data_IF_582212147190
#
_entry.id   IF_582212147190
#
_cell.length_a   1.000
_cell.length_b   1.000
_cell.length_c   1.000
_cell.angle_alpha   90.00
_cell.angle_beta   90.00
_cell.angle_gamma   90.00
#
_symmetry.space_group_name_H-M   'P 1'
#
loop_
_entity.id
_entity.type
_entity.pdbx_description
1 polymer ?
#
# COMPACT_ATOMS: atom_id res chain seq x y z
N UNK A 1 -2.58 -5.61 7.05
CA UNK A 1 -3.97 -5.81 6.27
C UNK A 1 -3.75 -3.91 6.08
N UNK A 2 -5.12 -3.29 5.57
CA UNK A 2 -5.08 -2.20 5.38
C UNK A 2 -5.16 -0.89 6.45
N UNK A 3 -5.63 -1.57 7.36
CA UNK A 3 -5.04 -1.03 8.63
C UNK A 3 -3.69 -0.38 9.29
N UNK A 4 -2.98 -1.99 9.03
CA UNK A 4 -1.65 -1.94 9.20
C UNK A 4 -0.60 -0.77 8.37
N UNK A 5 -1.20 -1.06 7.02
CA UNK A 5 0.03 0.25 6.08
C UNK A 5 -0.70 1.52 6.37
N UNK A 6 -2.10 2.10 6.49
CA UNK A 6 -2.67 2.83 7.13
C UNK A 6 -1.65 3.85 8.10
N UNK A 7 -1.92 2.69 9.66
CA UNK A 7 -0.80 3.31 10.44
C UNK A 7 0.67 3.63 10.28
N UNK A 8 1.29 2.91 9.41
CA UNK A 8 2.72 2.94 9.03
C UNK A 8 2.69 4.23 8.15
N UNK A 9 2.01 4.36 6.96
CA UNK A 9 1.99 5.31 6.53
C UNK A 9 1.83 7.12 7.35
N UNK A 10 0.54 6.93 8.41
CA UNK A 10 0.60 7.98 9.55
C UNK A 10 1.56 8.07 10.00
N UNK A 11 2.05 7.48 10.72
CA UNK A 11 3.68 7.37 11.46
C UNK A 11 4.82 7.55 10.54
N UNK A 12 5.02 7.90 9.20
CA UNK A 12 6.01 8.37 8.40
C UNK A 12 5.44 9.60 8.00
N UNK A 13 4.26 10.15 8.31
CA UNK A 13 3.12 11.42 7.85
C UNK A 13 2.61 12.41 9.00
N UNK A 14 3.81 12.83 10.00
CA UNK A 14 2.99 13.58 10.83
C UNK A 14 2.18 15.13 10.73
N UNK A 15 1.00 15.21 10.49
CA UNK A 15 0.14 16.30 9.84
C UNK A 15 0.13 16.17 8.88
N UNK A 16 -0.25 15.84 7.72
CA UNK A 16 -1.05 15.61 6.40
C UNK A 16 -2.26 14.25 6.01
N UNK A 17 -2.90 15.41 5.41
CA UNK A 17 -4.15 14.39 5.26
C UNK A 17 -3.42 13.19 3.98
N UNK A 18 -3.67 11.46 4.36
CA UNK A 18 -3.43 10.81 3.62
C UNK A 18 -4.64 11.22 2.31
N UNK A 19 -4.29 10.67 0.81
CA UNK A 19 -5.03 10.35 0.20
C UNK A 19 -4.49 9.16 -0.56
N UNK A 20 -5.69 8.63 -0.86
CA UNK A 20 -5.22 7.00 -1.32
C UNK A 20 -5.49 7.59 -2.98
N UNK A 21 -4.89 7.57 -4.15
CA UNK A 21 -5.08 7.58 -5.71
C UNK A 21 -4.33 6.23 -5.75
N UNK A 22 -5.51 5.67 -6.01
CA UNK A 22 -5.13 4.23 -7.09
C UNK A 22 -4.68 4.18 -8.62
N UNK A 23 -3.97 3.39 -9.11
CA UNK A 23 -3.44 3.03 -10.15
C UNK A 23 -4.44 3.15 -10.95
N UNK A 24 -4.33 4.04 -12.07
CA UNK A 24 -5.42 4.47 -13.25
C UNK A 24 -6.38 5.43 -12.25
N UNK A 25 -6.38 5.73 -11.35
CA UNK A 25 -7.60 6.05 -10.71
C UNK A 25 -8.73 5.48 -10.74
N UNK A 26 -8.92 4.30 -10.87
CA UNK A 26 -9.94 3.53 -10.05
C UNK A 26 -10.06 2.67 -9.13
N UNK A 27 -11.20 3.01 -8.15
CA UNK A 27 -11.51 2.57 -6.92
C UNK A 27 -12.82 2.05 -6.94
N UNK A 28 -13.51 0.65 -6.18
CA UNK A 28 -14.57 0.40 -6.42
C UNK A 28 -15.29 1.06 -5.08
N UNK A 29 -16.56 0.64 -4.81
CA UNK A 29 -17.70 1.20 -3.57
C UNK A 29 -16.75 0.66 -2.33
N UNK A 30 -16.80 -0.82 -2.07
CA UNK A 30 -16.18 -0.96 -1.35
C UNK A 30 -14.88 -0.54 -0.75
N UNK A 31 -13.91 0.04 -1.52
CA UNK A 31 -12.69 0.33 -1.25
C UNK A 31 -13.18 1.91 -0.65
N UNK A 32 -13.54 2.35 -1.60
CA UNK A 32 -14.11 4.01 -1.06
C UNK A 32 -14.82 3.86 0.69
N UNK A 33 -15.37 3.09 0.50
CA UNK A 33 -16.06 2.80 1.69
C UNK A 33 -14.82 2.76 3.00
N UNK A 34 -13.95 1.58 2.99
CA UNK A 34 -13.05 1.01 3.59
C UNK A 34 -11.78 2.26 3.68
N UNK A 35 -12.25 3.29 3.07
CA UNK A 35 -10.89 4.30 2.99
C UNK A 35 -11.41 5.18 4.03
N UNK A 36 -12.96 6.06 3.44
CA UNK A 36 -13.43 6.57 4.44
C UNK A 36 -13.96 6.36 5.61
N UNK A 37 -13.98 5.23 5.95
CA UNK A 37 -14.22 4.73 7.23
C UNK A 37 -12.66 4.68 8.10
N UNK A 38 -11.49 4.95 8.04
CA UNK A 38 -10.02 5.28 7.99
C UNK A 38 -10.01 6.46 7.94
N UNK A 39 -10.67 7.39 7.43
CA UNK A 39 -10.20 8.81 7.76
C UNK A 39 -9.29 9.27 6.36
N UNK A 40 -9.68 8.30 5.65
CA UNK A 40 -8.90 8.74 3.95
C UNK A 40 -9.55 8.58 3.04
N UNK A 41 -9.20 9.73 2.38
CA UNK A 41 -9.90 9.87 0.66
C UNK A 41 -9.66 9.18 -0.59
N UNK A 42 -10.39 9.00 -1.60
CA UNK A 42 -9.97 8.38 -2.73
C UNK A 42 -9.87 9.23 -3.52
N UNK A 43 -8.64 9.69 -4.36
CA UNK A 43 -8.84 10.10 -5.71
C UNK A 43 -8.60 9.26 -6.63
N UNK A 44 -10.10 9.37 -7.51
CA UNK A 44 -10.08 8.57 -8.72
C UNK A 44 -10.35 9.67 -10.26
N UNK A 45 -10.01 9.04 -11.46
CA UNK A 45 -10.52 9.57 -11.80
C UNK A 45 -11.69 10.06 -12.75
N UNK A 46 -11.90 10.76 -13.60
CA UNK A 46 -12.92 11.48 -13.91
C UNK A 46 -13.67 10.43 -15.01
N UNK A 47 -12.84 9.58 -16.13
CA UNK A 47 -13.54 8.80 -16.59
C UNK A 47 -14.20 7.78 -16.43
N UNK A 48 -14.09 7.49 -14.95
CA UNK A 48 -14.98 6.60 -14.06
C UNK A 48 -15.96 6.86 -13.59
N UNK A 49 -16.08 8.19 -13.56
CA UNK A 49 -17.47 8.86 -13.29
C UNK A 49 -18.48 8.76 -14.09
N UNK A 50 -19.70 7.91 -13.68
CA UNK A 50 -20.86 8.00 -14.28
C UNK A 50 -21.91 9.15 -13.67
N UNK A 51 -22.15 9.61 -14.97
CA UNK A 51 -23.02 11.22 -14.68
C UNK A 51 -23.58 11.45 -16.09
N UNK A 52 -24.27 13.03 -16.09
CA UNK A 52 -24.40 13.68 -16.95
C UNK A 52 -23.23 13.75 -17.80
N UNK A 53 -23.38 12.68 -19.10
CA UNK A 53 -22.06 13.07 -20.31
C UNK A 53 -21.48 14.14 -20.76
N UNK A 54 -22.13 15.33 -20.40
CA UNK A 54 -22.15 16.58 -20.77
C UNK A 54 -21.65 17.78 -19.87
N UNK A 55 -21.04 17.35 -18.76
CA UNK A 55 -20.39 19.00 -17.90
C UNK A 55 -19.27 17.78 -17.19
N UNK A 56 -18.34 18.40 -17.14
CA UNK A 56 -16.94 18.41 -16.00
C UNK A 56 -17.47 18.06 -14.89
N UNK A 57 -17.22 16.89 -14.25
CA UNK A 57 -17.28 16.66 -13.05
C UNK A 57 -16.34 17.67 -12.06
N UNK A 58 -16.79 17.92 -10.74
CA UNK A 58 -15.90 18.86 -10.07
C UNK A 58 -15.41 17.84 -9.33
N UNK A 59 -14.04 18.46 -8.74
CA UNK A 59 -12.94 17.80 -7.89
C UNK A 59 -13.50 17.33 -6.43
N UNK A 60 -14.87 17.41 -6.28
CA UNK A 60 -15.54 16.57 -5.43
C UNK A 60 -16.72 15.91 -5.88
N UNK A 61 -16.98 14.61 -5.79
CA UNK A 61 -18.44 13.83 -5.66
C UNK A 61 -18.49 12.82 -4.47
N UNK A 62 -19.73 12.49 -4.43
CA UNK A 62 -20.48 11.41 -3.43
C UNK A 62 -20.37 9.28 -4.24
N UNK A 63 -20.04 9.32 -3.59
CA UNK A 63 -20.07 7.38 -3.85
C UNK A 63 -20.48 7.39 -2.68
N UNK A 64 -21.95 6.65 -3.22
CA UNK A 64 -22.54 6.18 -1.58
C UNK A 64 -22.75 6.70 -0.35
N UNK A 65 -22.97 7.82 -0.42
CA UNK A 65 -22.97 9.14 0.76
C UNK A 65 -21.36 9.59 1.37
N UNK A 66 -19.99 8.80 0.39
CA UNK A 66 -18.94 8.56 0.71
C UNK A 66 -18.44 9.59 -0.15
N UNK A 67 -17.66 10.67 0.51
CA UNK A 67 -17.12 11.75 -0.50
C UNK A 67 -15.78 11.48 -1.02
N UNK A 68 -15.62 11.81 -2.40
CA UNK A 68 -14.63 10.83 -3.15
C UNK A 68 -14.28 12.27 -3.87
N UNK A 69 -12.72 12.64 -4.07
CA UNK A 69 -11.97 13.28 -4.92
C UNK A 69 -11.65 12.93 -6.26
N UNK A 70 -11.77 13.71 -7.12
CA UNK A 70 -11.31 13.51 -8.52
C UNK A 70 -10.49 14.27 -9.49
N UNK A 71 -9.65 13.90 -10.05
CA UNK A 71 -8.97 14.27 -10.81
C UNK A 71 -8.78 14.23 -12.21
N UNK A 72 -9.02 15.02 -13.07
CA UNK A 72 -9.27 15.31 -14.70
C UNK A 72 -8.19 14.23 -15.50
N UNK A 73 -8.52 13.37 -16.15
CA UNK A 73 -7.66 12.65 -16.54
C UNK A 73 -7.04 13.29 -17.86
N UNK A 74 -7.75 14.47 -18.93
CA UNK A 74 -7.67 15.03 -20.09
C UNK A 74 -6.10 15.71 -19.62
N UNK A 75 -6.24 17.00 -18.63
CA UNK A 75 -5.49 17.75 -18.22
C UNK A 75 -4.21 16.79 -17.41
N UNK A 76 -4.43 15.79 -16.55
CA UNK A 76 -3.24 15.19 -15.76
C UNK A 76 -2.36 14.51 -17.30
N UNK A 77 -3.24 14.23 -17.82
CA UNK A 77 -2.47 13.24 -19.64
C UNK A 77 -1.75 14.17 -20.15
N UNK A 78 -2.23 15.65 -19.82
CA UNK A 78 -1.23 16.48 -20.60
C UNK A 78 0.35 17.09 -20.01
N UNK A 79 0.57 16.20 -18.65
CA UNK A 79 2.17 16.45 -17.81
C UNK A 79 2.54 15.03 -17.97
N UNK A 80 2.15 14.21 -18.68
CA UNK A 80 3.07 12.92 -18.61
C UNK A 80 4.56 12.54 -19.52
N UNK A 81 4.63 14.13 -20.30
CA UNK A 81 5.90 13.82 -20.99
C UNK A 81 6.21 15.54 -20.81
N UNK A 82 6.12 16.06 -19.89
CA UNK A 82 6.47 17.65 -19.78
C UNK A 82 7.80 17.56 -19.21
N UNK A 83 8.20 16.85 -18.50
CA UNK A 83 10.06 16.51 -18.40
C UNK A 83 10.99 15.92 -19.17
N UNK A 84 10.42 15.66 -20.47
CA UNK A 84 11.69 14.67 -21.19
C UNK A 84 12.10 16.16 -21.67
N UNK A 85 11.58 17.20 -22.26
CA UNK A 85 12.60 18.37 -23.30
C UNK A 85 11.80 19.25 -23.39
N UNK A 86 12.24 20.28 -23.89
CA UNK A 86 11.51 22.23 -23.69
C UNK A 86 10.31 21.43 -24.71
N UNK A 87 10.10 20.78 -25.89
CA UNK A 87 9.02 21.05 -26.57
C UNK A 87 7.81 20.29 -26.12
N UNK A 88 8.20 19.03 -25.60
CA UNK A 88 7.22 18.93 -24.84
C UNK A 88 6.59 19.31 -23.46
N UNK A 89 7.59 20.08 -22.45
CA UNK A 89 7.35 21.30 -22.19
C UNK A 89 6.08 22.43 -22.27
N UNK A 90 6.30 22.91 -23.55
CA UNK A 90 5.52 23.75 -24.16
C UNK A 90 4.30 23.56 -24.55
N UNK A 91 4.74 22.08 -25.24
CA UNK A 91 3.19 21.01 -25.89
C UNK A 91 2.33 21.18 -24.09
N UNK A 92 2.97 20.35 -22.86
CA UNK A 92 2.30 20.46 -21.90
C UNK A 92 1.28 21.40 -21.58
N UNK A 93 2.13 22.50 -21.28
CA UNK A 93 1.15 24.14 -21.00
C UNK A 93 0.31 24.25 -21.92
N UNK A 94 0.51 24.08 -23.05
CA UNK A 94 -0.63 24.46 -23.33
C UNK A 94 -1.86 23.68 -23.88
N UNK A 95 -1.44 22.37 -24.09
CA UNK A 95 -2.16 21.17 -23.84
C UNK A 95 -3.14 21.29 -22.44
N UNK A 96 -2.85 21.44 -21.02
CA UNK A 96 -3.38 21.99 -19.76
C UNK A 96 -4.21 23.36 -19.93
N UNK A 97 -3.97 23.97 -20.32
CA UNK A 97 -4.69 25.55 -20.39
C UNK A 97 -5.92 25.39 -21.90
N UNK A 98 -5.61 24.11 -22.71
CA UNK A 98 -6.57 24.40 -23.78
C UNK A 98 -7.28 23.50 -22.75
N UNK A 99 -7.06 21.91 -22.11
CA UNK A 99 -8.43 21.52 -21.49
C UNK A 99 -8.88 22.30 -19.97
N UNK A 100 -8.43 22.85 -19.41
CA UNK A 100 -9.16 23.73 -18.44
C UNK A 100 -9.42 25.14 -19.06
N UNK A 101 -9.61 25.85 -20.33
CA UNK A 101 -10.40 26.39 -21.02
C UNK A 101 -11.58 25.64 -21.83
N UNK A 102 -11.33 24.55 -22.05
CA UNK A 102 -12.48 23.81 -22.60
C UNK A 102 -13.58 23.65 -21.54
N UNK A 103 -12.90 23.14 -20.24
CA UNK A 103 -13.91 22.91 -18.52
C UNK A 103 -14.88 24.58 -18.27
N UNK A 104 -14.15 25.57 -18.77
CA UNK A 104 -14.29 26.44 -18.24
C UNK A 104 -15.87 27.16 -19.04
N UNK A 105 -15.15 27.13 -20.72
CA UNK A 105 -16.21 27.52 -21.37
C UNK A 105 -17.56 26.68 -21.29
N UNK A 106 -17.87 25.61 -21.17
CA UNK A 106 -18.66 24.36 -20.90
C UNK A 106 -19.64 24.89 -19.98
N UNK A 107 -19.46 25.86 -18.88
CA UNK A 107 -20.00 26.36 -17.92
C UNK A 107 -19.23 27.44 -17.21
N UNK A 108 -19.61 28.52 -17.83
CA UNK A 108 -18.84 29.83 -17.76
C UNK A 108 -19.26 30.65 -16.54
N UNK A 109 -20.33 30.12 -15.75
CA UNK A 109 -20.99 31.03 -14.83
C UNK A 109 -20.86 30.35 -13.50
N UNK A 110 -20.38 28.67 -13.59
CA UNK A 110 -20.15 28.08 -12.16
C UNK A 110 -19.18 28.12 -12.09
N UNK A 111 -18.30 28.07 -10.78
CA UNK A 111 -16.84 28.04 -10.01
C UNK A 111 -16.89 26.71 -10.02
N UNK A 112 -15.70 25.81 -10.40
CA UNK A 112 -15.30 24.76 -10.40
C UNK A 112 -13.87 24.52 -9.83
N UNK A 113 -13.55 23.02 -9.02
CA UNK A 113 -12.13 22.81 -8.60
C UNK A 113 -12.01 21.74 -9.71
N UNK A 114 -10.99 21.83 -9.89
CA UNK A 114 -10.25 20.76 -10.62
C UNK A 114 -8.65 20.48 -10.25
N UNK A 115 -8.56 18.92 -10.18
CA UNK A 115 -7.22 18.51 -9.50
C UNK A 115 -7.14 17.86 -10.51
N UNK A 116 -5.78 18.01 -11.20
CA UNK A 116 -4.52 17.55 -12.13
C UNK A 116 -3.59 17.02 -11.69
N UNK A 117 -3.74 15.81 -11.46
CA UNK A 117 -2.31 14.74 -11.07
C UNK A 117 -1.15 14.22 -11.72
N UNK A 118 0.29 14.78 -11.34
CA UNK A 118 1.13 14.84 -11.80
C UNK A 118 1.57 13.10 -11.98
N UNK A 119 2.06 12.79 -12.89
CA UNK A 119 3.17 11.43 -12.68
C UNK A 119 3.78 11.14 -11.68
N UNK A 120 3.40 9.86 -11.34
CA UNK A 120 4.48 9.05 -9.75
C UNK A 120 5.41 9.38 -9.98
N UNK A 121 6.70 9.20 -11.66
CA UNK A 121 7.34 8.94 -11.41
C UNK A 121 7.86 10.67 -12.33
N UNK A 122 8.00 11.67 -12.11
CA UNK A 122 7.99 12.90 -12.69
C UNK A 122 9.23 13.55 -12.59
N UNK A 123 10.30 13.58 -13.31
CA UNK A 123 11.43 14.19 -13.07
C UNK A 123 11.73 15.42 -13.21
N UNK A 124 10.38 16.11 -13.39
CA UNK A 124 10.34 17.96 -13.69
C UNK A 124 11.22 18.53 -13.13
N UNK A 125 12.28 19.57 -13.13
CA UNK A 125 13.60 20.38 -12.96
C UNK A 125 12.65 21.34 -11.82
N UNK A 126 13.10 22.16 -11.00
CA UNK A 126 12.27 23.27 -10.10
C UNK A 126 11.88 24.00 -10.86
N UNK A 127 12.79 24.69 -11.97
CA UNK A 127 12.73 25.92 -12.36
C UNK A 127 11.35 25.68 -13.68
N UNK A 128 11.17 24.43 -14.46
CA UNK A 128 10.21 24.20 -15.17
C UNK A 128 9.20 23.78 -14.49
N UNK A 129 8.75 23.60 -13.14
CA UNK A 129 7.88 23.29 -12.03
C UNK A 129 7.68 25.09 -12.22
N UNK A 130 8.35 25.77 -11.56
CA UNK A 130 8.31 27.06 -11.03
C UNK A 130 7.05 28.04 -12.63
N UNK A 131 8.05 27.69 -13.81
CA UNK A 131 7.24 27.74 -14.96
C UNK A 131 6.11 27.70 -15.13
N UNK A 132 5.53 26.87 -14.84
CA UNK A 132 4.30 25.82 -14.94
C UNK A 132 3.04 26.71 -14.06
N UNK A 133 3.88 26.86 -12.70
CA UNK A 133 2.71 27.44 -11.97
C UNK A 133 2.28 29.03 -12.04
N UNK A 134 3.39 29.28 -12.71
CA UNK A 134 3.59 30.70 -13.33
C UNK A 134 2.72 31.54 -14.23
N UNK A 135 2.79 30.39 -15.36
CA UNK A 135 1.80 30.27 -16.04
C UNK A 135 0.49 30.04 -16.04
N UNK A 136 0.38 29.27 -15.18
CA UNK A 136 -1.52 28.70 -14.52
C UNK A 136 -1.84 30.02 -13.74
N UNK A 137 -0.94 30.34 -12.81
CA UNK A 137 -1.54 31.54 -11.88
C UNK A 137 -1.50 32.73 -13.03
N UNK A 138 -1.70 33.02 -13.93
CA UNK A 138 -1.40 34.77 -15.09
C UNK A 138 -3.00 34.92 -16.00
N UNK A 139 -4.12 33.53 -15.51
CA UNK A 139 -4.97 33.74 -16.15
C UNK A 139 -6.41 34.32 -14.90
N UNK A 140 -7.14 35.44 -15.30
CA UNK A 140 -8.17 35.52 -14.87
C UNK A 140 -9.46 34.91 -14.37
N UNK A 141 -9.66 33.58 -15.17
CA UNK A 141 -10.28 32.34 -15.02
C UNK A 141 -10.37 31.94 -14.31
N UNK A 142 -8.71 31.48 -14.35
CA UNK A 142 -8.31 30.58 -13.12
C UNK A 142 -7.35 30.91 -11.55
N UNK A 143 -7.44 30.18 -11.06
CA UNK A 143 -7.17 30.40 -9.44
C UNK A 143 -6.36 28.84 -9.40
N UNK A 144 -4.98 28.90 -9.06
CA UNK A 144 -4.13 27.65 -8.04
C UNK A 144 -4.54 28.24 -6.88
N UNK A 145 -5.26 26.78 -6.02
CA UNK A 145 -5.42 26.84 -4.50
C UNK A 145 -5.09 25.66 -3.89
N UNK A 146 -5.22 25.48 -2.95
CA UNK A 146 -4.55 24.24 -1.79
C UNK A 146 -5.36 23.34 -2.13
N UNK A 147 -4.67 21.92 -1.55
CA UNK A 147 -5.58 20.64 -1.76
C UNK A 147 -6.31 20.67 -0.90
N UNK A 148 -6.46 20.91 0.31
CA UNK A 148 -6.85 20.83 1.83
C UNK A 148 -8.20 22.18 1.09
N UNK A 149 -8.40 22.95 0.43
CA UNK A 149 -9.24 24.23 0.74
C UNK A 149 -10.46 23.40 -0.64
N UNK A 150 -9.67 22.55 -1.68
CA UNK A 150 -10.27 21.70 -2.69
C UNK A 150 -11.12 20.61 -1.83
N UNK A 151 -10.54 19.57 -1.38
CA UNK A 151 -10.74 18.36 -0.27
C UNK A 151 -12.28 18.76 0.75
N UNK A 152 -12.13 20.07 0.91
CA UNK A 152 -13.14 21.04 1.89
C UNK A 152 -14.27 20.88 1.55
N UNK A 153 -14.31 21.38 0.24
CA UNK A 153 -15.47 21.58 -0.68
C UNK A 153 -16.85 20.83 -0.50
N UNK A 154 -18.03 21.16 -0.43
CA UNK A 154 -19.33 20.26 -0.42
C UNK A 154 -19.33 19.75 -1.88
N UNK A 155 -19.70 17.85 -1.59
CA UNK A 155 -19.52 17.24 -2.82
C UNK A 155 -20.60 17.95 -3.56
N UNK A 156 -20.64 18.36 -4.80
CA UNK A 156 -21.60 18.66 -6.04
C UNK A 156 -22.87 17.61 -6.52
N UNK A 157 -22.33 16.23 -6.81
CA UNK A 157 -22.97 15.07 -7.91
C UNK A 157 -22.64 13.97 -6.87
N UNK A 158 -23.84 13.02 -7.53
CA UNK A 158 -23.87 11.88 -7.20
C UNK A 158 -22.75 10.54 -7.59
N UNK A 159 -21.65 10.35 -7.13
CA UNK A 159 -20.83 9.38 -8.14
C UNK A 159 -21.64 8.03 -8.07
N UNK A 160 -21.31 7.35 -9.45
CA UNK A 160 -21.56 5.81 -9.50
C UNK A 160 -20.19 5.37 -10.23
N UNK A 161 -19.43 4.42 -9.53
CA UNK A 161 -17.98 4.04 -9.70
C UNK A 161 -18.53 2.82 -10.74
N UNK A 162 -18.22 2.93 -12.46
CA UNK A 162 -18.44 2.00 -13.37
C UNK A 162 -16.88 0.79 -12.45
N UNK A 163 -17.69 -0.15 -11.79
CA UNK A 163 -17.08 -1.80 -12.13
C UNK A 163 -16.25 -2.12 -13.18
N UNK A 164 -15.25 -1.63 -13.32
CA UNK A 164 -14.26 -1.90 -14.58
C UNK A 164 -12.90 -2.78 -13.59
N UNK A 165 -13.15 -4.00 -14.36
CA UNK A 165 -11.96 -4.61 -13.45
C UNK A 165 -10.57 -3.88 -14.20
N UNK A 166 -9.52 -3.69 -13.07
CA UNK A 166 -7.96 -3.34 -13.12
C UNK A 166 -7.60 -4.44 -13.77
N UNK A 167 -7.00 -4.43 -15.14
CA UNK A 167 -6.02 -5.80 -15.51
C UNK A 167 -4.81 -6.14 -14.82
N UNK A 168 -4.43 -5.23 -13.88
CA UNK A 168 -3.38 -4.73 -12.60
C UNK A 168 -3.77 -5.50 -11.47
N UNK A 169 -5.08 -5.99 -11.32
CA UNK A 169 -5.07 -6.44 -10.18
C UNK A 169 -4.44 -7.61 -9.40
N UNK A 170 -4.26 -7.15 -8.18
CA UNK A 170 -3.08 -8.44 -7.46
C UNK A 170 -3.95 -9.85 -8.19
N UNK A 171 -2.61 -10.21 -8.75
CA UNK A 171 -3.01 -11.89 -8.42
C UNK A 171 -3.10 -12.67 -7.50
N UNK A 172 -4.31 -13.72 -7.20
CA UNK A 172 -4.05 -14.77 -6.23
C UNK A 172 -2.72 -15.10 -5.57
N UNK A 173 -2.13 -15.23 -6.31
CA UNK A 173 -0.64 -16.05 -5.90
C UNK A 173 0.33 -14.81 -5.48
N UNK A 174 0.12 -13.60 -5.56
CA UNK A 174 0.74 -12.54 -4.94
C UNK A 174 0.16 -12.26 -3.74
N UNK A 175 -1.40 -12.11 -3.15
CA UNK A 175 -1.95 -12.08 -1.71
C UNK A 175 -2.16 -13.46 -1.16
N UNK A 176 -1.27 -14.55 -1.88
CA UNK A 176 -0.92 -15.84 -0.73
C UNK A 176 0.76 -15.49 -0.44
N UNK A 177 1.54 -15.15 -1.00
CA UNK A 177 2.59 -14.64 -1.46
C UNK A 177 2.56 -13.83 0.18
N UNK A 178 2.06 -12.66 0.17
CA UNK A 178 2.20 -11.81 1.35
C UNK A 178 1.52 -12.08 2.37
N UNK A 179 0.24 -13.16 2.57
CA UNK A 179 -0.03 -13.84 3.44
C UNK A 179 0.87 -14.95 4.30
N UNK A 180 1.94 -15.56 3.32
CA UNK A 180 2.68 -16.16 4.10
C UNK A 180 4.11 -15.51 4.55
N UNK A 181 4.17 -14.43 3.72
CA UNK A 181 5.46 -13.39 4.49
C UNK A 181 4.94 -12.81 5.68
N UNK A 182 3.63 -12.61 6.02
CA UNK A 182 3.21 -11.78 7.17
C UNK A 182 3.35 -13.24 8.04
N UNK A 183 2.27 -13.93 7.97
CA UNK A 183 2.76 -14.74 8.97
C UNK A 183 4.21 -15.36 9.48
N UNK A 184 5.19 -15.85 8.38
CA UNK A 184 6.82 -16.21 8.83
C UNK A 184 7.17 -14.88 9.67
N UNK A 185 7.23 -13.77 8.94
CA UNK A 185 7.50 -12.17 9.76
C UNK A 185 7.00 -12.17 11.34
N UNK A 186 5.80 -12.79 11.51
CA UNK A 186 5.12 -12.68 13.04
C UNK A 186 5.78 -13.88 13.81
N UNK A 187 6.40 -15.18 12.99
CA UNK A 187 7.27 -16.47 13.20
C UNK A 187 8.58 -15.78 13.75
N UNK A 188 9.41 -15.64 12.74
CA UNK A 188 10.69 -15.03 13.14
C UNK A 188 11.12 -13.70 14.61
N UNK A 189 9.63 -12.46 14.38
CA UNK A 189 9.69 -11.33 15.28
C UNK A 189 9.36 -11.86 16.43
N UNK A 190 8.65 -13.12 16.82
CA UNK A 190 8.41 -13.32 18.28
C UNK A 190 9.75 -14.69 18.58
N UNK A 191 10.69 -15.80 18.19
CA UNK A 191 11.59 -16.37 17.83
C UNK A 191 12.73 -15.34 18.38
N UNK A 192 13.64 -14.41 17.72
CA UNK A 192 14.62 -13.78 17.71
C UNK A 192 13.96 -12.38 18.52
N UNK A 193 12.72 -11.67 18.84
CA UNK A 193 12.57 -10.39 20.05
C UNK A 193 13.15 -9.33 18.83
N UNK A 194 13.46 -9.62 17.80
CA UNK A 194 14.37 -8.29 16.98
C UNK A 194 12.91 -7.56 16.04
N UNK A 195 13.25 -6.22 16.69
CA UNK A 195 11.83 -5.58 15.76
C UNK A 195 12.40 -4.99 14.74
N UNK A 196 13.42 -4.59 14.21
CA UNK A 196 14.26 -4.46 13.30
C UNK A 196 13.90 -5.64 12.14
N UNK A 197 14.37 -6.50 12.51
CA UNK A 197 14.38 -7.65 11.54
C UNK A 197 12.84 -7.94 11.08
N UNK A 198 12.06 -7.48 12.00
CA UNK A 198 10.40 -7.84 12.01
C UNK A 198 10.17 -6.58 10.52
N UNK A 199 10.27 -5.25 11.20
CA UNK A 199 9.69 -3.99 10.52
C UNK A 199 10.59 -4.44 9.24
N UNK A 200 11.74 -4.71 8.50
CA UNK A 200 12.33 -5.17 7.78
C UNK A 200 11.49 -5.82 6.21
N UNK A 201 11.15 -6.81 6.61
CA UNK A 201 10.35 -7.89 6.01
C UNK A 201 8.78 -7.32 6.17
N UNK A 202 8.17 -6.82 7.03
CA UNK A 202 6.81 -5.96 6.97
C UNK A 202 6.97 -4.59 5.79
N UNK A 203 8.33 -4.16 5.83
CA UNK A 203 8.26 -2.92 4.77
C UNK A 203 8.45 -3.75 3.31
N UNK A 204 9.14 -5.09 3.50
CA UNK A 204 9.04 -5.53 2.03
C UNK A 204 7.59 -6.37 1.49
N UNK A 205 6.57 -6.27 2.85
CA UNK A 205 5.43 -6.78 2.72
C UNK A 205 4.58 -6.09 2.03
N UNK A 206 5.08 -4.72 2.24
CA UNK A 206 4.09 -3.48 1.91
C UNK A 206 4.61 -3.26 0.07
N UNK A 207 5.80 -3.12 0.17
CA UNK A 207 5.90 -2.87 -1.04
C UNK A 207 5.99 -4.14 -2.26
N UNK A 208 5.81 -5.29 -1.63
CA UNK A 208 5.08 -6.15 -2.70
C UNK A 208 3.63 -5.77 -3.21
N UNK A 209 2.99 -5.20 -2.64
CA UNK A 209 1.63 -4.56 -3.08
C UNK A 209 1.92 -2.74 -4.03
N UNK A 210 2.89 -2.70 -3.87
CA UNK A 210 3.20 -1.48 -4.94
C UNK A 210 2.76 -1.47 -6.33
N UNK A 211 2.19 -0.44 -6.68
CA UNK A 211 2.03 -0.14 -7.92
C UNK A 211 2.92 -0.01 -9.15
N UNK A 212 4.03 0.12 -8.43
CA UNK A 212 5.31 0.61 -8.98
C UNK A 212 6.21 -0.56 -9.64
N UNK A 213 5.40 -2.01 -9.42
CA UNK A 213 6.42 -2.76 -10.12
C UNK A 213 5.99 -3.09 -11.59
N UNK A 214 6.42 -3.44 -12.68
CA UNK A 214 5.94 -3.39 -13.56
C UNK A 214 4.88 -4.43 -14.27
N UNK A 215 4.84 -5.60 -13.43
CA UNK A 215 4.25 -6.28 -13.50
C UNK A 215 4.14 -7.15 -12.28
N UNK A 216 2.89 -7.79 -12.13
CA UNK A 216 2.83 -8.68 -10.77
C UNK A 216 3.66 -9.83 -10.88
N UNK A 217 4.21 -10.35 -11.60
CA UNK A 217 5.28 -11.02 -11.72
C UNK A 217 6.47 -10.68 -10.99
N UNK A 218 7.35 -9.83 -11.45
CA UNK A 218 8.17 -9.04 -10.44
C UNK A 218 7.83 -8.91 -9.46
N UNK A 219 6.69 -8.28 -8.76
CA UNK A 219 6.49 -7.63 -7.36
C UNK A 219 6.41 -9.42 -7.09
N UNK A 220 6.04 -10.47 -7.50
CA UNK A 220 5.84 -12.16 -6.54
C UNK A 220 7.30 -12.67 -6.48
N UNK A 221 8.45 -12.30 -7.66
CA UNK A 221 9.62 -13.10 -7.41
C UNK A 221 10.52 -12.06 -6.34
N UNK A 222 10.21 -10.82 -5.91
CA UNK A 222 10.54 -10.41 -4.64
C UNK A 222 9.94 -10.71 -3.58
N UNK A 223 8.87 -10.60 -3.74
CA UNK A 223 8.04 -11.75 -2.32
C UNK A 223 8.74 -13.07 -2.26
N UNK A 224 9.18 -13.81 -3.20
CA UNK A 224 9.34 -14.68 -2.84
C UNK A 224 10.66 -15.28 -2.49
N UNK A 225 12.12 -14.11 -2.90
CA UNK A 225 12.95 -13.64 -2.23
C UNK A 225 13.11 -13.91 -1.16
N UNK A 226 12.45 -12.70 -0.30
CA UNK A 226 11.91 -12.23 0.91
C UNK A 226 11.32 -13.19 1.66
N UNK A 227 10.38 -14.14 1.79
CA UNK A 227 10.08 -15.56 2.03
C UNK A 227 11.40 -15.93 1.99
N UNK A 228 12.01 -16.29 1.05
CA UNK A 228 12.84 -17.58 1.45
C UNK A 228 14.21 -17.44 2.04
N UNK A 229 14.62 -15.71 2.35
CA UNK A 229 15.32 -15.35 3.62
C UNK A 229 14.41 -15.29 5.19
N UNK A 230 13.47 -15.08 5.27
CA UNK A 230 12.69 -15.46 6.10
C UNK A 230 12.87 -17.42 6.74
N UNK A 231 13.11 -17.85 5.52
CA UNK A 231 12.89 -19.60 6.17
C UNK A 231 14.10 -19.85 6.44
N UNK A 232 15.39 -19.25 5.86
CA UNK A 232 16.59 -19.22 6.27
C UNK A 232 16.88 -19.00 7.92
N UNK A 233 16.09 -17.42 8.46
CA UNK A 233 15.70 -17.36 9.44
C UNK A 233 15.28 -18.49 10.64
N UNK A 234 14.17 -18.91 10.04
CA UNK A 234 13.78 -19.86 10.70
C UNK A 234 14.12 -21.14 10.81
N UNK A 235 14.54 -21.54 9.70
CA UNK A 235 15.82 -23.22 9.59
C UNK A 235 16.76 -23.41 10.55
N UNK A 236 16.99 -21.63 10.49
CA UNK A 236 18.42 -21.68 11.30
C UNK A 236 18.26 -22.08 13.02
N UNK A 237 17.08 -22.45 13.27
CA UNK A 237 16.32 -23.17 14.84
C UNK A 237 16.10 -24.29 14.57
N UNK A 238 16.79 -25.14 15.01
CA UNK A 238 16.06 -26.63 15.04
C UNK A 238 15.68 -27.80 16.55
N UNK A 239 15.63 -28.48 16.34
CA UNK A 239 15.17 -29.52 17.30
C UNK A 239 15.71 -30.53 17.43
N UNK A 240 16.52 -30.79 17.97
CA UNK A 240 16.93 -32.13 17.58
C UNK A 240 16.68 -33.11 18.80
N UNK A 241 15.44 -34.12 18.63
CA UNK A 241 15.17 -34.71 19.19
C UNK A 241 15.55 -36.28 18.89
N UNK A 242 15.40 -37.31 19.61
CA UNK A 242 15.79 -38.68 19.48
C UNK A 242 14.24 -39.06 18.80
N UNK A 243 14.27 -39.98 17.99
CA UNK A 243 12.92 -40.07 16.92
C UNK A 243 12.06 -41.12 17.70
N UNK A 244 12.64 -41.87 18.63
CA UNK A 244 12.20 -42.69 19.61
C UNK A 244 12.52 -43.01 21.10
N UNK A 245 11.60 -42.06 21.66
CA UNK A 245 12.18 -42.42 23.21
C UNK A 245 11.05 -43.66 23.82
N UNK A 246 11.70 -44.41 24.67
CA UNK A 246 10.95 -45.25 25.36
C UNK A 246 11.57 -45.13 27.11
N UNK A 247 10.63 -44.23 27.57
CA UNK A 247 10.47 -44.09 28.68
C UNK A 247 10.51 -45.32 30.10
N UNK A 248 11.50 -45.70 30.97
CA UNK A 248 10.74 -46.97 31.56
C UNK A 248 9.79 -46.37 32.78
N UNK A 249 9.93 -45.21 33.61
CA UNK A 249 8.80 -44.62 34.22
C UNK A 249 7.89 -43.53 34.15
N UNK A 250 6.92 -43.79 34.94
CA UNK A 250 6.01 -42.75 34.96
C UNK A 250 6.56 -41.21 35.04
N UNK A 251 7.24 -41.09 35.43
CA UNK A 251 7.95 -39.89 35.52
C UNK A 251 9.28 -39.66 35.00
N UNK A 252 9.58 -39.45 33.97
CA UNK A 252 10.64 -39.67 32.81
C UNK A 252 11.32 -38.00 32.33
N UNK A 253 12.01 -37.92 32.77
CA UNK A 253 13.19 -36.49 31.71
C UNK A 253 13.25 -37.01 29.83
N UNK A 254 12.94 -36.23 29.40
CA UNK A 254 13.05 -36.07 27.68
C UNK A 254 14.17 -35.51 27.58
N UNK A 255 14.94 -35.92 27.21
CA UNK A 255 16.41 -34.93 26.66
C UNK A 255 16.14 -34.29 25.51
N UNK A 256 15.42 -32.97 25.06
CA UNK A 256 15.74 -32.19 23.80
C UNK A 256 16.70 -31.45 23.81
N UNK A 257 17.32 -31.56 22.30
CA UNK A 257 18.17 -30.57 22.02
C UNK A 257 18.03 -29.50 21.45
N UNK A 258 18.18 -28.33 21.19
CA UNK A 258 17.73 -27.42 20.66
C UNK A 258 19.20 -26.96 20.02
N UNK A 259 19.10 -26.64 18.62
CA UNK A 259 20.18 -26.05 18.10
C UNK A 259 19.86 -24.50 17.18
N UNK A 260 20.87 -23.65 17.44
CA UNK A 260 20.55 -22.17 16.96
C UNK A 260 21.74 -22.03 16.18
N UNK A 261 21.83 -22.37 15.09
CA UNK A 261 22.92 -21.84 14.45
C UNK A 261 22.64 -20.58 13.06
N UNK A 262 21.77 -19.76 13.56
CA UNK A 262 21.68 -17.93 13.81
C UNK A 262 22.96 -17.34 14.31
N UNK A 263 23.17 -16.02 13.77
CA UNK A 263 23.62 -15.20 14.46
C UNK A 263 23.44 -14.50 15.52
N UNK A 264 22.12 -14.50 16.24
CA UNK A 264 21.48 -13.93 16.90
C UNK A 264 20.99 -15.01 17.76
N UNK A 265 21.09 -14.82 19.14
CA UNK A 265 20.50 -15.12 20.39
C UNK A 265 18.23 -15.52 19.91
N UNK A 266 18.07 -16.42 20.26
CA UNK A 266 16.99 -16.38 20.30
C UNK A 266 16.32 -17.42 21.56
N UNK A 267 14.53 -16.76 21.72
CA UNK A 267 13.54 -17.24 23.08
C UNK A 267 12.70 -18.39 22.06
N UNK A 268 12.81 -19.32 23.04
CA UNK A 268 12.13 -20.58 22.70
C UNK A 268 11.41 -20.98 24.24
N UNK A 269 10.07 -21.94 23.76
CA UNK A 269 9.45 -22.72 24.59
C UNK A 269 9.03 -24.04 24.11
N UNK A 270 9.21 -24.75 24.49
CA UNK A 270 8.89 -27.04 24.16
C UNK A 270 7.47 -26.87 24.96
N UNK A 271 6.78 -27.51 24.20
CA UNK A 271 5.43 -28.02 24.23
C UNK A 271 5.61 -29.02 23.75
N UNK A 272 5.19 -30.15 24.29
CA UNK A 272 4.89 -31.74 23.89
C UNK A 272 3.57 -31.98 24.40
N UNK A 273 3.28 -32.20 22.94
CA UNK A 273 1.76 -32.72 22.64
C UNK A 273 1.54 -34.24 22.21
N UNK A 274 0.53 -34.88 22.51
CA UNK A 274 0.22 -36.39 22.34
C UNK A 274 -1.26 -36.57 21.61
N UNK A 275 -1.24 -36.98 20.47
CA UNK A 275 -2.63 -37.26 19.95
C UNK A 275 -3.51 -37.69 21.48
N UNK A 276 -2.87 -38.59 22.32
CA UNK A 276 -3.62 -39.40 23.31
C UNK A 276 -3.21 -38.57 24.58
N UNK A 277 -4.03 -37.99 25.04
CA UNK A 277 -3.89 -37.08 25.95
C UNK A 277 -3.85 -38.27 27.42
N UNK A 278 -4.44 -39.65 27.22
CA UNK A 278 -4.43 -40.45 28.33
C UNK A 278 -3.20 -41.57 28.94
N UNK A 279 -2.26 -41.06 28.03
CA UNK A 279 -1.05 -41.90 28.31
C UNK A 279 0.46 -40.77 28.34
N UNK A 280 0.31 -39.45 27.64
CA UNK A 280 1.19 -38.43 27.85
C UNK A 280 0.60 -37.46 28.40
N UNK A 281 1.28 -36.82 29.33
CA UNK A 281 0.73 -35.52 29.58
C UNK A 281 2.45 -34.97 29.91
N UNK A 282 2.80 -33.49 29.43
CA UNK A 282 3.99 -32.78 30.39
C UNK A 282 3.55 -31.31 30.20
N UNK A 283 4.77 -31.17 31.12
CA UNK A 283 3.96 -29.18 31.33
C UNK A 283 5.23 -29.05 30.05
N UNK A 284 4.53 -27.89 29.93
CA UNK A 284 5.56 -26.76 28.52
C UNK A 284 6.44 -26.28 29.11
N UNK A 285 7.86 -26.34 29.08
CA UNK A 285 9.26 -25.32 29.59
C UNK A 285 8.74 -24.31 29.63
N UNK A 286 9.03 -23.18 30.40
CA UNK A 286 9.41 -21.53 30.54
C UNK A 286 10.16 -21.78 29.29
N UNK A 287 10.12 -20.29 29.46
CA UNK A 287 10.99 -19.16 27.68
C UNK A 287 12.48 -19.68 28.02
N UNK A 288 13.45 -20.39 27.73
CA UNK A 288 14.87 -20.60 27.58
C UNK A 288 15.47 -19.75 25.88
N UNK A 289 16.57 -19.09 26.64
CA UNK A 289 17.37 -18.54 25.75
C UNK A 289 18.34 -18.95 25.23
N UNK A 290 18.45 -19.72 23.78
CA UNK A 290 20.06 -20.13 23.25
C UNK A 290 20.34 -19.26 22.29
N UNK A 291 21.72 -19.17 23.11
CA UNK A 291 22.80 -17.72 22.18
C UNK A 291 22.93 -18.62 20.73
N UNK A 292 23.78 -17.48 20.42
CA UNK A 292 23.89 -17.48 18.82
C UNK A 292 25.13 -18.37 18.48
N UNK A 293 24.94 -20.00 17.84
CA UNK A 293 26.08 -20.81 17.40
C UNK A 293 25.84 -22.22 18.31
N UNK A 294 24.77 -22.22 19.16
CA UNK A 294 25.07 -23.10 20.35
C UNK A 294 23.88 -24.08 20.10
#
# INVERSE_FOLDING_TARGET
>A
DLTDAINQTRALSTDRQIIYAPNQGIADRQTVSLLNQQGIRALVSNEFLRGNERETTSAVVTSASNPVLVHDLGASNCLKSADKDDASFVSAITCIQSEIGMMTAESPQSSRSIIVLAPARWKISSERLAALVSVLSNHNWMQLTTFDLVAAAPPTENFVSSQSADPRDFSRALIRQTAILKTSTESVSALYADQELAAGFTAARILGFSDLWPTNARAAEYLTENISLLNEYLNAVSIQASGRITTPEENSEIPITIVNESDRAVSVSIDLTSPSTSRFSAEPTGVIQVDSGQ
#
